data_IF_465937778158
#
_entry.id   IF_465937778158
#
_cell.length_a   1.000
_cell.length_b   1.000
_cell.length_c   1.000
_cell.angle_alpha   90.00
_cell.angle_beta   90.00
_cell.angle_gamma   90.00
#
_symmetry.space_group_name_H-M   'P 1'
#
loop_
_entity.id
_entity.type
_entity.pdbx_description
1 polymer ?
#
# COMPACT_ATOMS: atom_id res chain seq x y z
N UNK A 1 7.83 9.50 5.37
CA UNK A 1 6.35 8.76 4.95
C UNK A 1 5.88 7.49 4.94
N UNK A 2 6.05 6.92 6.27
CA UNK A 2 6.13 4.81 6.12
C UNK A 2 4.88 4.64 6.35
N UNK A 3 4.65 4.47 5.50
CA UNK A 3 2.90 3.86 5.12
C UNK A 3 2.91 2.13 5.21
N UNK A 4 2.48 1.68 6.56
CA UNK A 4 1.91 0.39 7.02
C UNK A 4 0.28 -0.10 6.36
N UNK A 5 0.71 -1.10 6.38
CA UNK A 5 -0.61 -1.98 5.08
C UNK A 5 -0.41 -3.29 6.68
N UNK A 6 -1.42 -3.41 7.53
CA UNK A 6 -1.28 -4.39 8.46
C UNK A 6 -0.28 -4.90 10.02
N UNK A 7 0.36 -3.80 9.28
CA UNK A 7 1.28 -2.52 10.85
C UNK A 7 2.79 -3.93 9.97
N UNK A 8 2.66 -3.93 8.38
CA UNK A 8 4.06 -4.21 7.38
C UNK A 8 4.23 -3.00 7.13
N UNK A 9 5.81 -2.55 6.46
CA UNK A 9 5.60 -1.15 5.55
C UNK A 9 5.57 -2.01 4.38
N UNK A 10 5.08 -0.99 3.33
CA UNK A 10 4.29 -1.05 2.13
C UNK A 10 5.01 -0.13 1.34
N UNK A 11 5.42 0.24 0.20
CA UNK A 11 5.36 1.27 -0.68
C UNK A 11 4.15 0.92 -1.83
N UNK A 12 3.73 2.53 -1.93
CA UNK A 12 2.31 2.67 -2.93
C UNK A 12 3.19 2.50 -4.05
N UNK A 13 2.77 1.59 -4.97
CA UNK A 13 3.14 1.76 -7.30
C UNK A 13 2.37 2.59 -7.23
N UNK A 14 0.78 2.76 -7.02
CA UNK A 14 -0.36 3.41 -7.61
C UNK A 14 -1.14 3.64 -7.04
N UNK A 15 -1.63 4.90 -6.80
CA UNK A 15 -3.25 5.43 -5.98
C UNK A 15 -4.24 4.88 -7.29
N UNK A 16 -5.29 4.40 -6.91
CA UNK A 16 -7.13 4.74 -7.98
C UNK A 16 -7.91 5.45 -7.04
N UNK A 17 -7.60 6.96 -6.58
CA UNK A 17 -8.33 7.86 -6.43
C UNK A 17 -10.04 7.66 -6.93
N UNK A 18 -10.27 7.15 -7.53
CA UNK A 18 -11.74 6.99 -8.32
C UNK A 18 -12.71 5.49 -7.70
N UNK A 19 -11.65 4.57 -7.37
CA UNK A 19 -11.79 3.18 -7.05
C UNK A 19 -11.96 3.83 -5.27
N UNK A 20 -10.60 3.70 -4.90
CA UNK A 20 -10.32 3.89 -3.11
C UNK A 20 -9.42 3.03 -2.95
N UNK A 21 -8.60 2.42 -4.02
CA UNK A 21 -7.86 1.56 -4.12
C UNK A 21 -6.73 1.72 -4.33
N UNK A 22 -5.00 1.59 -3.17
CA UNK A 22 -4.07 1.49 -4.05
C UNK A 22 -3.32 0.48 -4.26
N UNK A 23 -2.32 0.60 -5.02
CA UNK A 23 -1.62 -0.71 -5.27
C UNK A 23 -0.54 -0.42 -4.67
N UNK A 24 -0.15 -1.55 -3.86
CA UNK A 24 0.99 -1.46 -3.02
C UNK A 24 1.89 -2.65 -2.76
N UNK A 25 3.47 -2.53 -2.42
CA UNK A 25 3.90 -3.86 -2.06
C UNK A 25 4.86 -3.54 -1.55
N UNK A 26 5.49 -4.88 -0.91
CA UNK A 26 5.95 -5.36 0.65
C UNK A 26 7.38 -4.52 -0.17
N UNK A 27 8.18 -3.40 1.10
CA UNK A 27 9.66 -3.21 0.99
C UNK A 27 10.59 -4.23 0.83
N UNK A 28 10.36 -5.00 1.46
CA UNK A 28 11.38 -6.77 1.41
C UNK A 28 10.62 -7.91 0.38
N UNK A 29 9.79 -7.40 -0.11
CA UNK A 29 9.33 -7.93 -1.62
C UNK A 29 8.87 -7.16 -2.85
N UNK A 30 9.51 -6.48 -3.52
CA UNK A 30 8.98 -5.92 -4.64
C UNK A 30 8.30 -6.72 -5.87
N UNK A 31 8.51 -7.75 -5.56
CA UNK A 31 8.18 -8.50 -6.72
C UNK A 31 6.69 -9.03 -6.85
N UNK A 32 5.81 -8.60 -5.54
CA UNK A 32 4.63 -9.19 -5.28
C UNK A 32 3.92 -7.85 -4.80
N UNK A 33 3.05 -7.38 -5.74
CA UNK A 33 2.36 -5.77 -5.66
C UNK A 33 1.18 -6.48 -5.22
N UNK A 34 0.20 -5.93 -4.14
CA UNK A 34 -1.35 -6.26 -3.17
C UNK A 34 -1.99 -4.99 -3.73
N UNK A 35 -3.26 -5.23 -4.47
CA UNK A 35 -4.21 -3.99 -3.86
C UNK A 35 -4.77 -3.69 -2.99
N UNK A 36 -4.74 -2.53 -2.16
CA UNK A 36 -5.57 -2.72 -1.00
C UNK A 36 -6.78 -1.80 -1.21
N UNK A 37 -7.45 -1.22 0.05
CA UNK A 37 -8.28 0.22 -0.01
C UNK A 37 -7.00 0.72 0.77
N UNK A 38 -7.37 2.18 0.38
CA UNK A 38 -6.60 3.03 0.65
C UNK A 38 -6.90 3.71 2.05
N UNK A 39 -7.88 3.14 2.46
CA UNK A 39 -8.39 3.45 3.83
C UNK A 39 -7.75 2.29 5.08
N UNK A 40 -7.58 1.34 4.18
CA UNK A 40 -6.85 0.24 5.50
C UNK A 40 -4.94 0.53 5.05
N UNK A 41 -4.69 1.61 4.27
CA UNK A 41 -3.37 2.56 4.86
C UNK A 41 -2.94 3.06 6.18
N UNK A 42 -2.17 2.63 6.80
CA UNK A 42 -1.82 3.57 8.07
C UNK A 42 -0.30 4.52 8.05
N UNK A 43 -0.33 5.64 8.01
CA UNK A 43 0.92 6.47 7.94
C UNK A 43 1.00 6.50 9.34
N UNK A 44 2.60 6.28 9.24
CA UNK A 44 3.24 6.36 10.50
C UNK A 44 4.49 7.57 10.33
#
# INVERSE_FOLDING_TARGET
>A
MDVTYEGVPVWIESCDEQKGSAQVYDVSNPGESVHVDVTALEEK
#
